data_IF_013336746655
#
_entry.id   IF_013336746655
#
_cell.length_a   1.000
_cell.length_b   1.000
_cell.length_c   1.000
_cell.angle_alpha   90.00
_cell.angle_beta   90.00
_cell.angle_gamma   90.00
#
_symmetry.space_group_name_H-M   'P 1'
#
loop_
_entity.id
_entity.type
_entity.pdbx_description
1 polymer ?
#
# COMPACT_ATOMS: atom_id res chain seq x y z
N UNK A 1 8.39 -26.87 -2.50
CA UNK A 1 8.24 -26.15 -1.41
C UNK A 1 6.46 -26.01 -2.26
N UNK A 2 5.32 -26.40 -1.45
CA UNK A 2 4.10 -26.32 -2.69
C UNK A 2 3.65 -25.21 -1.59
N UNK A 3 3.32 -23.90 -2.13
CA UNK A 3 2.78 -22.96 -0.90
C UNK A 3 1.57 -23.47 -0.17
N UNK A 4 1.37 -22.93 1.10
CA UNK A 4 0.15 -23.33 1.80
C UNK A 4 -1.53 -23.19 0.77
N UNK A 5 -2.32 -23.80 0.88
CA UNK A 5 -3.48 -23.52 0.39
C UNK A 5 -3.65 -22.35 1.28
N UNK A 6 -4.61 -21.53 0.44
CA UNK A 6 -5.32 -20.28 1.37
C UNK A 6 -6.17 -21.12 2.57
N UNK A 7 -6.04 -19.90 3.78
CA UNK A 7 -7.00 -20.54 4.67
C UNK A 7 -8.20 -20.68 4.02
N UNK A 8 -9.60 -21.88 4.81
CA UNK A 8 -10.49 -21.20 3.98
C UNK A 8 -11.37 -20.29 4.58
N UNK A 9 -12.46 -19.28 4.43
CA UNK A 9 -12.61 -18.22 4.42
C UNK A 9 -13.26 -18.96 5.48
N UNK A 10 -13.62 -17.69 6.55
CA UNK A 10 -14.57 -18.46 8.00
C UNK A 10 -15.95 -18.35 7.53
N UNK A 11 -16.27 -19.92 8.08
CA UNK A 11 -17.70 -20.22 7.78
C UNK A 11 -18.66 -19.69 8.49
N UNK A 12 -19.38 -18.88 8.13
CA UNK A 12 -20.74 -17.87 8.73
C UNK A 12 -21.29 -18.88 9.29
N UNK A 13 -20.98 -19.45 11.03
CA UNK A 13 -21.71 -20.07 11.45
C UNK A 13 -22.11 -19.07 12.49
N UNK A 14 -22.41 -17.60 12.55
CA UNK A 14 -23.27 -16.90 13.31
C UNK A 14 -24.06 -16.80 13.48
N UNK A 15 -25.24 -16.61 14.38
CA UNK A 15 -26.71 -16.74 13.84
C UNK A 15 -26.83 -15.45 13.53
N UNK A 16 -25.92 -14.13 12.70
CA UNK A 16 -26.43 -12.72 12.40
C UNK A 16 -26.50 -12.92 10.55
N UNK A 17 -26.06 -13.96 9.85
CA UNK A 17 -26.01 -14.05 9.02
C UNK A 17 -26.91 -14.98 7.77
N UNK A 18 -27.80 -15.52 8.37
CA UNK A 18 -28.83 -16.20 7.47
C UNK A 18 -29.69 -15.46 6.78
N UNK A 19 -29.23 -15.18 5.42
CA UNK A 19 -30.10 -14.55 4.44
C UNK A 19 -31.15 -15.47 3.49
N UNK A 20 -31.21 -16.77 4.05
CA UNK A 20 -32.29 -18.39 3.49
C UNK A 20 -33.73 -18.21 4.14
N UNK A 21 -34.06 -17.23 5.07
CA UNK A 21 -35.04 -16.82 5.48
C UNK A 21 -35.70 -15.42 5.36
N UNK A 22 -34.77 -14.86 4.85
CA UNK A 22 -35.25 -13.36 4.93
C UNK A 22 -34.57 -12.27 3.95
N UNK A 23 -35.04 -11.29 3.27
CA UNK A 23 -34.29 -10.38 2.41
C UNK A 23 -32.78 -9.63 3.02
N UNK A 24 -31.74 -9.39 2.21
CA UNK A 24 -30.94 -8.79 2.13
C UNK A 24 -31.27 -7.40 3.09
N UNK A 25 -30.44 -6.75 3.77
CA UNK A 25 -30.97 -5.75 4.45
C UNK A 25 -29.47 -4.65 4.90
N UNK A 26 -29.35 -3.63 5.46
CA UNK A 26 -28.56 -2.68 4.95
C UNK A 26 -27.19 -3.17 5.98
N UNK A 27 -27.48 -3.83 7.04
CA UNK A 27 -26.78 -4.37 7.81
C UNK A 27 -25.96 -4.98 7.69
N UNK A 28 -26.63 -6.32 6.46
CA UNK A 28 -25.93 -7.23 5.77
C UNK A 28 -24.59 -6.93 4.83
N UNK A 29 -24.56 -5.81 4.10
CA UNK A 29 -23.85 -4.84 3.61
C UNK A 29 -22.31 -4.89 4.25
N UNK A 30 -22.36 -4.07 5.66
CA UNK A 30 -21.56 -4.11 7.12
C UNK A 30 -21.06 -5.47 7.24
N UNK A 31 -22.13 -6.01 7.56
CA UNK A 31 -21.36 -8.16 7.39
C UNK A 31 -20.28 -8.38 6.46
N UNK A 32 -20.63 -8.55 5.58
CA UNK A 32 -20.78 -8.95 4.11
C UNK A 32 -18.84 -7.94 3.79
N UNK A 33 -18.95 -6.93 4.15
CA UNK A 33 -17.78 -5.91 4.21
C UNK A 33 -16.68 -6.09 5.23
N UNK A 34 -17.01 -6.61 6.67
CA UNK A 34 -16.22 -7.23 7.33
C UNK A 34 -15.43 -8.69 7.17
N UNK A 35 -16.78 -9.54 6.94
CA UNK A 35 -16.04 -10.95 6.62
C UNK A 35 -15.03 -11.32 5.03
N UNK A 36 -15.04 -9.93 4.58
CA UNK A 36 -14.38 -10.12 3.75
C UNK A 36 -13.29 -9.23 3.64
N UNK A 37 -13.27 -8.69 4.99
CA UNK A 37 -12.20 -8.02 5.37
C UNK A 37 -11.81 -6.36 4.47
N UNK A 38 -12.84 -6.05 3.68
CA UNK A 38 -12.81 -5.01 2.53
C UNK A 38 -12.91 -3.70 3.09
N UNK A 39 -12.35 -3.07 2.33
CA UNK A 39 -12.88 -1.48 2.69
C UNK A 39 -14.20 -1.20 2.12
N UNK A 40 -14.86 -0.01 2.81
CA UNK A 40 -15.91 1.26 2.24
C UNK A 40 -15.85 0.85 0.82
N UNK A 41 -14.57 1.32 0.25
CA UNK A 41 -14.76 1.47 -1.40
C UNK A 41 -14.43 0.25 -2.15
N UNK A 42 -13.92 -1.16 -1.83
CA UNK A 42 -13.75 -1.95 -2.49
C UNK A 42 -15.12 -2.83 -2.40
N UNK A 43 -16.00 -2.35 -1.10
CA UNK A 43 -17.30 -3.05 -0.85
C UNK A 43 -18.23 -2.35 -2.11
N UNK A 44 -17.87 -0.86 -2.02
CA UNK A 44 -19.04 -0.07 -2.84
C UNK A 44 -18.80 -0.70 -4.71
N UNK A 45 -17.10 -0.73 -4.71
CA UNK A 45 -17.07 -1.59 -6.20
C UNK A 45 -17.50 -2.70 -6.68
N UNK A 46 -17.18 -3.68 -5.31
CA UNK A 46 -17.84 -5.09 -5.19
C UNK A 46 -19.27 -5.06 -5.46
N UNK A 47 -19.96 -4.27 -5.13
CA UNK A 47 -21.32 -4.19 -5.20
C UNK A 47 -22.23 -3.62 -6.16
N UNK A 48 -21.38 -2.71 -6.83
CA UNK A 48 -21.43 -1.66 -7.89
C UNK A 48 -22.45 -0.41 -6.88
N UNK A 49 -21.84 -0.05 -5.79
CA UNK A 49 -22.62 1.14 -5.03
C UNK A 49 -21.90 2.70 -5.40
N UNK A 50 -23.00 3.38 -5.49
CA UNK A 50 -22.44 4.70 -5.11
C UNK A 50 -22.55 4.96 -3.21
N UNK A 51 -21.41 5.92 -3.15
CA UNK A 51 -21.76 6.18 -1.55
C UNK A 51 -22.77 6.84 -0.91
N UNK A 52 -23.39 7.95 -2.07
CA UNK A 52 -25.22 7.53 -1.39
C UNK A 52 -26.00 6.09 -0.74
N UNK A 53 -25.56 5.86 -1.91
CA UNK A 53 -26.34 4.03 -1.31
C UNK A 53 -25.88 3.48 -0.50
N UNK A 54 -24.43 3.59 -0.32
CA UNK A 54 -23.82 2.93 0.76
C UNK A 54 -24.54 3.61 2.08
N UNK A 55 -24.45 4.99 2.03
CA UNK A 55 -24.79 5.51 3.58
C UNK A 55 -26.16 5.42 3.86
N UNK A 56 -27.22 5.41 2.90
CA UNK A 56 -28.49 4.76 2.81
C UNK A 56 -28.64 3.51 3.69
N UNK A 57 -27.89 2.87 3.28
CA UNK A 57 -28.10 1.46 4.08
C UNK A 57 -26.93 1.24 5.10
N UNK A 58 -26.69 2.26 5.97
CA UNK A 58 -25.86 2.61 6.96
C UNK A 58 -27.19 3.09 7.60
N UNK A 59 -27.77 3.85 7.17
CA UNK A 59 -28.88 4.81 8.15
C UNK A 59 -30.20 4.30 8.03
N UNK A 60 -30.13 3.07 7.13
CA UNK A 60 -31.77 1.81 7.15
C UNK A 60 -31.44 0.50 7.24
N UNK A 61 -30.35 0.08 8.77
CA UNK A 61 -30.20 -1.02 8.58
C UNK A 61 -30.64 -2.30 9.03
N UNK A 62 -31.88 -1.98 8.47
CA UNK A 62 -32.75 -2.99 9.64
C UNK A 62 -33.92 -3.28 8.05
N UNK A 63 -34.07 -2.39 7.46
CA UNK A 63 -34.79 -2.56 5.90
C UNK A 63 -34.23 -3.20 5.04
N UNK A 64 -35.07 -3.58 4.30
CA UNK A 64 -34.72 -4.60 3.04
C UNK A 64 -34.12 -4.15 2.04
N UNK A 65 -32.84 -3.90 1.51
CA UNK A 65 -32.12 -3.39 0.55
C UNK A 65 -33.13 -3.50 -0.51
N UNK A 66 -33.16 -1.71 -0.75
CA UNK A 66 -34.12 -1.29 -1.90
C UNK A 66 -33.54 -1.50 -3.59
N UNK A 67 -32.42 -1.69 -3.52
CA UNK A 67 -32.01 -2.81 -4.68
C UNK A 67 -32.12 -3.94 -4.86
N UNK A 68 -33.17 -4.32 -5.87
CA UNK A 68 -32.92 -5.63 -5.52
C UNK A 68 -31.57 -6.88 -6.36
N UNK A 69 -30.68 -6.02 -7.05
CA UNK A 69 -29.79 -6.54 -7.43
C UNK A 69 -28.64 -6.74 -6.80
N UNK A 70 -28.51 -5.52 -6.04
CA UNK A 70 -27.59 -5.73 -5.08
C UNK A 70 -27.93 -6.40 -3.78
N UNK A 71 -29.08 -6.57 -2.94
CA UNK A 71 -29.91 -7.62 -2.72
C UNK A 71 -29.63 -9.30 -3.04
N UNK A 72 -29.39 -9.46 -4.20
CA UNK A 72 -29.30 -11.02 -4.83
C UNK A 72 -27.78 -10.88 -4.50
N UNK A 73 -26.63 -10.41 -4.48
CA UNK A 73 -25.29 -10.03 -4.48
C UNK A 73 -24.86 -10.08 -3.42
N UNK A 74 -25.19 -9.51 -2.65
CA UNK A 74 -25.04 -10.13 -1.37
C UNK A 74 -25.50 -11.25 -0.47
N UNK A 75 -26.36 -11.80 -1.17
CA UNK A 75 -27.49 -13.19 -0.91
C UNK A 75 -26.33 -14.33 -1.56
N UNK A 76 -25.80 -13.81 -2.76
CA UNK A 76 -24.94 -15.02 -3.11
C UNK A 76 -23.64 -14.82 -2.70
N UNK A 77 -22.72 -13.87 -2.58
CA UNK A 77 -21.95 -13.56 -2.00
C UNK A 77 -21.84 -14.25 -0.36
N UNK A 78 -23.06 -13.93 0.21
CA UNK A 78 -23.10 -15.11 1.66
C UNK A 78 -23.26 -16.51 1.61
N UNK A 79 -23.68 -16.71 0.62
CA UNK A 79 -24.10 -18.68 0.66
C UNK A 79 -22.91 -18.85 -0.28
N UNK A 80 -22.54 -18.78 -1.23
CA UNK A 80 -21.33 -18.84 -1.98
C UNK A 80 -20.33 -18.22 -1.80
N UNK A 81 -19.20 -18.15 -1.20
CA UNK A 81 -18.25 -17.12 -0.60
C UNK A 81 -17.15 -17.45 -1.75
N UNK A 82 -16.92 -18.37 -2.22
CA UNK A 82 -15.92 -19.11 -3.26
C UNK A 82 -16.10 -18.20 -4.72
N UNK A 83 -17.23 -17.79 -5.14
CA UNK A 83 -18.10 -16.67 -6.14
C UNK A 83 -17.12 -15.14 -6.24
N UNK A 84 -16.22 -15.18 -4.97
CA UNK A 84 -16.01 -13.46 -5.05
C UNK A 84 -14.75 -13.45 -5.96
N UNK A 85 -14.92 -12.95 -6.92
CA UNK A 85 -14.10 -12.22 -7.69
C UNK A 85 -13.10 -11.01 -8.03
N UNK A 86 -13.04 -10.71 -6.46
CA UNK A 86 -12.23 -9.94 -6.00
C UNK A 86 -10.57 -10.28 -6.44
N UNK A 87 -9.65 -9.79 -7.12
CA UNK A 87 -8.42 -10.12 -7.26
C UNK A 87 -7.78 -9.94 -5.52
N UNK A 88 -7.22 -11.43 -5.56
CA UNK A 88 -6.34 -11.51 -4.29
C UNK A 88 -5.21 -10.98 -4.49
N UNK A 89 -4.69 -9.58 -4.04
CA UNK A 89 -3.98 -8.86 -3.88
C UNK A 89 -2.81 -9.17 -3.58
N UNK A 90 -1.40 -9.32 -3.93
CA UNK A 90 -0.18 -9.86 -3.19
C UNK A 90 0.07 -8.90 -1.82
N UNK A 91 0.83 -9.09 -0.76
CA UNK A 91 1.45 -8.41 0.35
C UNK A 91 2.63 -7.79 -0.40
N UNK A 92 2.96 -6.56 0.58
CA UNK A 92 4.53 -6.44 0.52
C UNK A 92 5.92 -7.18 0.54
N UNK A 93 5.55 -8.14 1.27
CA UNK A 93 6.30 -9.40 1.94
C UNK A 93 6.90 -10.05 0.32
N UNK A 94 5.92 -10.40 -0.41
CA UNK A 94 5.70 -11.24 -1.69
C UNK A 94 6.07 -10.65 -2.73
N UNK A 95 6.14 -9.49 -2.85
CA UNK A 95 6.22 -8.47 -3.84
C UNK A 95 8.12 -8.11 -3.94
N UNK A 96 8.53 -8.25 -2.16
CA UNK A 96 10.18 -7.21 -2.37
C UNK A 96 11.03 -7.94 -2.52
N UNK A 97 10.90 -9.34 -2.32
CA UNK A 97 11.95 -10.41 -2.69
C UNK A 97 12.16 -10.35 -4.32
N UNK A 98 11.09 -10.42 -5.07
CA UNK A 98 11.06 -10.73 -6.58
C UNK A 98 11.62 -8.89 -6.92
N UNK A 99 11.72 -7.88 -6.75
CA UNK A 99 11.71 -7.09 -6.48
C UNK A 99 13.30 -6.86 -6.67
N UNK A 100 13.75 -7.02 -4.89
CA UNK A 100 15.30 -6.80 -4.65
C UNK A 100 15.96 -7.61 -6.11
N UNK A 101 15.82 -8.78 -6.54
CA UNK A 101 16.35 -9.37 -7.40
C UNK A 101 16.20 -9.13 -8.72
N UNK A 102 14.92 -8.63 -9.30
CA UNK A 102 15.22 -7.79 -10.56
C UNK A 102 16.23 -6.67 -10.31
N UNK A 103 15.95 -5.65 -9.39
CA UNK A 103 16.44 -4.79 -8.97
C UNK A 103 18.37 -4.59 -8.99
N UNK A 104 18.82 -5.88 -8.68
CA UNK A 104 19.92 -6.31 -8.73
C UNK A 104 20.64 -6.64 -10.09
N UNK A 105 19.96 -6.48 -11.07
CA UNK A 105 19.83 -6.94 -12.84
C UNK A 105 19.85 -5.65 -13.20
N UNK A 106 19.54 -4.38 -13.43
CA UNK A 106 18.90 -3.46 -13.71
C UNK A 106 20.48 -2.71 -13.71
N UNK A 107 20.46 -1.92 -14.90
CA UNK A 107 21.52 -0.71 -14.86
C UNK A 107 21.21 0.34 -14.17
N UNK A 108 19.66 0.78 -13.90
CA UNK A 108 19.69 1.76 -12.79
C UNK A 108 19.66 1.80 -11.92
N UNK A 109 20.03 3.00 -11.12
CA UNK A 109 20.74 3.46 -9.34
C UNK A 109 19.65 4.54 -8.74
N UNK A 110 19.41 4.68 -8.03
CA UNK A 110 18.58 5.76 -7.50
C UNK A 110 19.90 6.78 -6.70
N UNK A 111 19.82 7.73 -7.55
CA UNK A 111 20.82 9.15 -7.25
C UNK A 111 21.21 9.58 -8.11
N UNK A 112 21.77 10.98 -8.44
CA UNK A 112 22.80 11.48 -9.37
C UNK A 112 24.29 11.02 -8.67
N UNK A 113 24.35 11.32 -7.32
CA UNK A 113 25.84 11.17 -6.76
C UNK A 113 25.44 9.86 -6.00
N UNK A 114 26.81 9.29 -6.28
CA UNK A 114 27.02 8.01 -5.50
C UNK A 114 26.41 7.07 -6.28
N UNK A 115 25.23 6.92 -7.16
CA UNK A 115 24.36 6.04 -7.97
C UNK A 115 24.41 5.15 -7.15
N UNK A 116 23.30 4.79 -6.09
CA UNK A 116 23.06 3.71 -5.29
C UNK A 116 22.36 2.38 -6.15
N UNK A 117 22.81 1.18 -5.58
CA UNK A 117 21.44 0.29 -5.99
C UNK A 117 20.01 0.88 -5.41
N UNK A 118 19.51 -0.26 -5.97
CA UNK A 118 17.73 0.14 -5.37
C UNK A 118 17.58 -0.96 -4.15
N UNK A 119 17.49 0.04 -2.99
CA UNK A 119 17.16 -1.36 -1.83
C UNK A 119 16.18 -1.40 -1.07
N UNK A 120 15.23 -1.99 -0.22
CA UNK A 120 14.59 -2.07 0.40
C UNK A 120 13.42 -0.75 0.51
N UNK A 121 14.17 -0.10 1.18
CA UNK A 121 13.67 1.43 1.25
C UNK A 121 13.51 2.18 0.03
N UNK A 122 13.95 2.33 -1.05
CA UNK A 122 13.81 2.35 -2.34
C UNK A 122 12.07 1.87 -2.86
N UNK A 123 12.11 0.64 -2.17
CA UNK A 123 10.40 0.05 -2.40
C UNK A 123 9.17 0.60 -2.33
N UNK A 124 9.40 1.44 -1.50
CA UNK A 124 8.01 2.36 -0.54
C UNK A 124 7.73 3.72 -1.64
N UNK A 125 9.21 3.80 -1.82
CA UNK A 125 9.19 5.52 -2.91
C UNK A 125 8.46 5.01 -4.92
N UNK A 126 9.31 3.80 -4.81
CA UNK A 126 8.62 2.87 -6.37
C UNK A 126 7.01 2.76 -5.99
N UNK A 127 6.36 2.92 -4.75
CA UNK A 127 5.16 2.27 -4.58
C UNK A 127 4.10 3.60 -4.33
N UNK A 128 5.38 5.02 -4.77
CA UNK A 128 4.15 6.38 -4.35
C UNK A 128 4.26 6.53 -3.06
N UNK A 129 5.15 6.06 -2.02
CA UNK A 129 4.82 6.04 -0.96
C UNK A 129 6.96 6.83 0.08
N UNK A 130 6.47 6.47 1.35
CA UNK A 130 7.51 7.09 1.65
C UNK A 130 8.16 6.37 2.35
N UNK A 131 9.83 6.03 2.30
CA UNK A 131 11.11 5.49 2.46
C UNK A 131 10.76 3.87 3.59
N UNK A 132 9.92 4.95 4.43
CA UNK A 132 9.51 4.02 5.82
C UNK A 132 8.46 3.05 5.99
N UNK A 133 7.66 3.31 4.99
CA UNK A 133 6.53 2.55 4.81
C UNK A 133 6.50 1.49 5.07
N UNK A 134 7.46 0.68 3.99
CA UNK A 134 8.14 -1.06 3.95
C UNK A 134 8.78 -1.87 5.34
N UNK A 135 8.89 -0.60 6.28
CA UNK A 135 9.29 -1.56 7.44
C UNK A 135 8.14 -1.37 7.94
N UNK A 136 7.06 -0.53 7.77
CA UNK A 136 5.65 -0.83 8.83
C UNK A 136 5.10 -2.28 7.81
N UNK A 137 4.52 -2.11 6.77
CA UNK A 137 4.67 -3.47 6.46
C UNK A 137 4.71 -4.77 6.75
N UNK A 138 6.39 -4.61 6.93
CA UNK A 138 6.54 -5.86 7.37
C UNK A 138 6.51 -6.94 8.50
N UNK A 139 6.38 -5.66 9.10
CA UNK A 139 6.52 -5.86 11.20
C UNK A 139 5.36 -7.06 11.02
N UNK A 140 5.48 -7.72 12.18
CA UNK A 140 4.67 -8.86 12.69
C UNK A 140 3.67 -8.53 12.70
N UNK A 141 3.52 -7.65 13.80
CA UNK A 141 2.22 -6.90 14.35
C UNK A 141 1.52 -5.90 13.39
N UNK A 142 1.52 -5.67 12.31
CA UNK A 142 1.15 -4.84 10.64
C UNK A 142 0.41 -3.80 11.61
N UNK A 143 0.30 -2.85 12.26
CA UNK A 143 -0.04 -2.07 12.91
C UNK A 143 -0.86 -0.75 12.21
N UNK A 144 0.05 -1.34 10.73
CA UNK A 144 -0.54 -0.46 9.44
C UNK A 144 -0.30 -1.30 8.24
N UNK A 145 -1.71 -1.76 7.69
CA UNK A 145 -1.85 -2.54 6.66
C UNK A 145 -1.35 -1.62 5.53
N UNK A 146 -0.71 -2.09 4.23
CA UNK A 146 -1.05 -0.72 2.81
C UNK A 146 -2.35 -0.29 2.71
N UNK A 147 -2.27 1.07 1.77
CA UNK A 147 -3.69 1.06 1.51
C UNK A 147 -4.16 0.22 0.31
N UNK A 148 -5.12 0.03 0.20
CA UNK A 148 -6.00 -0.85 -1.28
C UNK A 148 -5.11 -0.14 -2.68
N UNK A 149 -4.69 1.00 -2.32
CA UNK A 149 -4.26 1.73 -3.94
C UNK A 149 -2.57 1.22 -3.98
N UNK A 150 -1.48 0.52 -2.83
CA UNK A 150 -0.78 0.25 -2.66
C UNK A 150 -0.74 -1.39 -2.75
N UNK A 151 -1.83 -1.92 -2.55
CA UNK A 151 -1.93 -3.47 -2.81
C UNK A 151 -2.41 -3.48 -4.32
N UNK A 152 -2.85 -2.51 -5.03
CA UNK A 152 -3.12 -2.41 -6.30
C UNK A 152 -2.12 -2.31 -7.05
N UNK A 153 -1.27 -1.34 -6.82
CA UNK A 153 0.12 -1.75 -7.52
C UNK A 153 1.30 -2.47 -7.43
N UNK A 154 1.23 -3.42 -5.96
CA UNK A 154 1.69 -4.05 -5.50
C UNK A 154 1.31 -5.33 -6.85
N UNK A 155 0.26 -5.41 -7.03
CA UNK A 155 -0.08 -6.62 -7.88
C UNK A 155 0.55 -6.44 -9.63
N UNK A 156 0.18 -5.05 -9.88
CA UNK A 156 0.66 -4.54 -11.08
C UNK A 156 2.38 -4.58 -11.15
N UNK A 157 2.72 -4.45 -10.03
CA UNK A 157 4.44 -4.07 -10.12
C UNK A 157 5.08 -5.77 -10.07
N UNK A 158 4.27 -6.24 -9.50
CA UNK A 158 4.29 -8.13 -9.66
C UNK A 158 4.76 -8.55 -11.18
N UNK A 159 3.78 -8.20 -11.16
CA UNK A 159 3.14 -8.60 -12.67
C UNK A 159 4.22 -8.26 -14.01
N UNK A 160 4.51 -6.72 -13.65
CA UNK A 160 5.55 -6.20 -14.57
C UNK A 160 7.11 -6.91 -14.58
N UNK A 161 7.29 -7.32 -13.25
CA UNK A 161 8.28 -8.12 -13.05
C UNK A 161 8.88 -9.47 -13.83
N UNK A 162 7.49 -9.92 -13.58
CA UNK A 162 7.22 -11.47 -14.20
C UNK A 162 7.13 -11.64 -15.50
N UNK A 163 6.66 -10.63 -15.88
CA UNK A 163 6.57 -10.94 -17.22
C UNK A 163 7.44 -9.88 -18.29
N UNK A 164 8.06 -8.84 -18.08
CA UNK A 164 8.76 -8.24 -18.42
C UNK A 164 10.12 -8.11 -17.70
N UNK A 165 10.37 -8.30 -16.51
CA UNK A 165 11.79 -8.54 -15.72
C UNK A 165 12.06 -7.28 -15.90
N UNK A 166 13.34 -7.08 -15.76
CA UNK A 166 14.63 -5.83 -15.95
C UNK A 166 13.75 -4.83 -16.55
N UNK A 167 13.67 -5.07 -18.50
CA UNK A 167 13.01 -4.15 -18.76
C UNK A 167 11.86 -3.57 -18.31
N UNK A 168 10.88 -4.42 -18.10
CA UNK A 168 9.60 -3.46 -16.90
C UNK A 168 10.29 -2.86 -15.99
N UNK A 169 11.01 -3.32 -15.21
CA UNK A 169 11.41 -2.30 -14.13
C UNK A 169 12.16 -1.63 -14.11
N UNK A 170 12.81 -1.03 -15.29
CA UNK A 170 13.82 0.08 -15.57
C UNK A 170 12.30 0.84 -16.43
N UNK A 171 11.56 0.70 -17.04
CA UNK A 171 10.50 1.35 -17.80
C UNK A 171 9.45 1.94 -16.20
N UNK A 172 9.75 1.23 -15.02
CA UNK A 172 8.41 1.50 -14.17
C UNK A 172 9.42 2.72 -13.41
N UNK A 173 10.94 2.33 -13.15
CA UNK A 173 11.71 3.14 -12.69
C UNK A 173 12.05 4.85 -13.69
N UNK A 174 11.62 4.52 -14.53
CA UNK A 174 11.67 5.72 -15.39
C UNK A 174 10.10 6.71 -15.09
N UNK A 175 8.99 5.69 -15.07
CA UNK A 175 8.38 6.43 -15.17
C UNK A 175 7.56 7.46 -13.42
N UNK A 176 8.31 6.67 -12.57
CA UNK A 176 8.27 7.21 -11.13
C UNK A 176 8.86 8.30 -11.29
N UNK A 177 10.37 8.40 -12.05
CA UNK A 177 11.11 9.94 -12.05
C UNK A 177 10.87 10.81 -12.70
N UNK A 178 9.23 10.39 -13.73
CA UNK A 178 8.55 11.43 -14.64
C UNK A 178 7.53 11.90 -13.66
N UNK A 179 7.15 10.98 -12.73
CA UNK A 179 5.74 11.87 -11.43
C UNK A 179 6.56 12.69 -10.92
N UNK A 180 8.09 12.03 -10.28
CA UNK A 180 8.46 12.79 -9.34
C UNK A 180 9.25 14.39 -9.78
N UNK A 181 9.66 14.14 -11.17
CA UNK A 181 9.68 15.55 -11.77
C UNK A 181 9.06 16.36 -11.58
N UNK A 182 7.47 15.52 -11.84
CA UNK A 182 6.66 16.41 -12.82
C UNK A 182 5.68 17.14 -10.88
N UNK A 183 6.54 16.53 -9.98
CA UNK A 183 6.32 17.55 -8.46
C UNK A 183 7.14 18.20 -7.81
N UNK A 184 8.14 18.65 -8.81
CA UNK A 184 9.64 19.47 -8.54
C UNK A 184 10.67 18.35 -7.49
N UNK A 185 10.81 17.13 -7.54
CA UNK A 185 10.83 16.03 -6.62
C UNK A 185 12.26 15.13 -7.77
N UNK A 186 13.26 14.95 -7.22
CA UNK A 186 14.49 13.96 -7.99
C UNK A 186 14.08 12.51 -6.74
N UNK A 187 14.27 11.66 -7.22
CA UNK A 187 14.51 10.24 -7.35
C UNK A 187 15.23 9.79 -7.15
N UNK A 188 15.74 10.33 -5.63
CA UNK A 188 17.32 9.73 -5.17
C UNK A 188 17.27 9.59 -3.54
N UNK A 189 18.39 9.04 -3.57
CA UNK A 189 18.65 8.68 -1.56
C UNK A 189 18.43 9.65 -0.68
N UNK A 190 18.34 10.94 -0.82
CA UNK A 190 17.85 11.87 -0.29
C UNK A 190 16.55 12.12 -0.38
N UNK A 191 15.01 11.79 -0.96
CA UNK A 191 14.28 11.74 -1.21
C UNK A 191 14.06 10.87 -0.29
N UNK A 192 12.93 11.02 0.71
CA UNK A 192 11.99 10.09 1.91
C UNK A 192 10.64 9.83 1.71
N UNK A 193 10.17 11.43 1.07
CA UNK A 193 8.57 10.97 1.07
C UNK A 193 8.19 11.57 0.03
N UNK A 194 7.05 11.32 -0.83
CA UNK A 194 6.05 12.32 -2.35
C UNK A 194 5.64 13.35 -1.63
N UNK A 195 5.71 13.90 -0.36
CA UNK A 195 4.71 14.67 0.32
C UNK A 195 5.65 16.12 0.95
N UNK A 196 7.22 15.77 0.63
CA UNK A 196 7.80 16.75 0.94
C UNK A 196 7.67 18.15 -0.25
N UNK A 197 6.77 18.86 0.47
CA UNK A 197 6.88 20.44 -0.30
C UNK A 197 8.17 20.89 -0.65
N UNK A 198 8.37 21.40 -1.66
CA UNK A 198 9.42 22.83 -1.81
C UNK A 198 9.82 23.28 -0.76
N UNK A 199 10.77 23.40 0.63
CA UNK A 199 11.58 24.23 0.92
C UNK A 199 12.28 24.63 0.23
N UNK A 200 12.14 25.58 -0.93
CA UNK A 200 13.30 25.88 -1.55
C UNK A 200 13.47 27.40 -1.57
N UNK A 201 13.07 27.98 -0.35
CA UNK A 201 13.81 29.50 0.81
C UNK A 201 14.15 29.18 1.71
N UNK A 202 14.74 27.75 2.18
CA UNK A 202 15.88 27.66 3.31
C UNK A 202 17.27 28.42 2.74
N UNK A 203 17.36 29.15 2.96
CA UNK A 203 19.27 29.72 2.93
C UNK A 203 20.12 28.25 3.52
N UNK A 204 20.95 28.45 2.61
CA UNK A 204 21.97 27.14 2.43
C UNK A 204 22.16 27.68 4.31
N UNK A 205 22.22 26.09 5.01
CA UNK A 205 22.69 26.62 6.55
C UNK A 205 24.36 26.47 6.61
N UNK A 206 25.14 27.54 6.57
CA UNK A 206 26.44 27.75 7.24
C UNK A 206 26.58 26.78 7.64
N UNK A 207 26.80 25.80 7.71
CA UNK A 207 27.96 25.17 8.57
C UNK A 207 29.05 25.80 9.32
N UNK A 208 28.07 26.59 10.48
CA UNK A 208 29.00 26.82 11.04
C UNK A 208 30.30 26.28 12.06
N UNK A 209 31.48 26.75 11.66
CA UNK A 209 32.72 25.98 12.24
C UNK A 209 32.69 25.80 13.44
N UNK A 210 32.21 24.96 14.17
CA UNK A 210 32.30 24.31 15.59
C UNK A 210 32.98 23.14 15.49
N UNK A 211 34.67 23.93 14.53
CA UNK A 211 35.65 22.81 14.79
C UNK A 211 36.96 23.69 15.25
N UNK A 212 36.15 24.54 16.32
CA UNK A 212 37.57 25.74 16.89
C UNK A 212 37.18 25.83 18.14
N UNK A 213 37.05 25.80 19.05
CA UNK A 213 37.14 26.29 20.55
C UNK A 213 37.06 24.76 21.50
N UNK A 214 37.18 23.47 21.21
CA UNK A 214 37.75 22.78 22.66
C UNK A 214 39.06 21.66 22.39
N UNK A 215 40.12 22.52 21.83
CA UNK A 215 41.08 22.13 21.47
C UNK A 215 41.99 22.94 21.81
N UNK A 216 41.65 23.93 22.84
CA UNK A 216 42.95 24.68 23.65
C UNK A 216 42.51 25.03 25.20
N UNK A 217 41.83 23.68 25.63
CA UNK A 217 41.94 24.24 27.57
C UNK A 217 42.89 22.45 27.50
N UNK A 218 44.06 22.60 27.73
CA UNK A 218 44.97 21.92 28.24
C UNK A 218 46.58 22.55 27.77
N UNK A 219 46.67 22.84 28.48
CA UNK A 219 48.09 24.02 28.58
C UNK A 219 48.12 25.20 29.37
N UNK A 220 48.06 25.44 30.62
CA UNK A 220 48.33 26.68 30.98
C UNK A 220 48.74 26.11 32.66
N UNK A 221 50.05 25.03 32.56
CA UNK A 221 50.53 25.41 33.97
C UNK A 221 52.23 26.07 33.19
N UNK A 222 52.12 27.01 34.34
CA UNK A 222 53.65 26.73 34.94
C UNK A 222 54.06 27.47 36.43
N UNK A 223 54.88 26.59 37.03
CA UNK A 223 55.67 27.07 38.16
C UNK A 223 55.00 27.93 39.49
#
# INVERSE_FOLDING_TARGET
>A
MTAPAPPDPPRLDGEGFDLNLRPARGRDVLLLQQWFGLTQTETCYLLGLSVPKWNHYLEHPDEPLNDPTVALLVWLLATAPETRFLPTFPEPAEVLPLYLETAQHSAKRLGAIRKTKFGKTAFGLLLGREMTSVNRWLTESQERRPSPQVYRLLWVLRNLLLTQGVAGFDAWVNRVEVEAHARGLKLSRRMTSWSRMLNRDDPPLQRERRRSRKARATDEAPS
#
